data_IF_002035671010
#
_entry.id   IF_002035671010
#
_cell.length_a   1.000
_cell.length_b   1.000
_cell.length_c   1.000
_cell.angle_alpha   90.00
_cell.angle_beta   90.00
_cell.angle_gamma   90.00
#
_symmetry.space_group_name_H-M   'P 1'
#
loop_
_entity.id
_entity.type
_entity.pdbx_description
1 polymer ?
#
# COMPACT_ATOMS: atom_id res chain seq x y z
N UNK A 1 21.51 1.45 5.75
CA UNK A 1 20.63 1.85 6.51
C UNK A 1 20.41 1.31 7.50
N UNK A 2 20.25 1.92 8.83
CA UNK A 2 20.17 1.06 10.00
C UNK A 2 18.43 1.72 10.84
N UNK A 3 17.67 0.59 10.89
CA UNK A 3 16.48 0.78 11.57
C UNK A 3 16.49 1.44 12.97
N UNK A 4 15.78 2.56 13.56
CA UNK A 4 15.87 3.18 15.10
C UNK A 4 14.26 3.32 15.40
N UNK A 5 14.60 3.03 16.69
CA UNK A 5 13.75 3.07 17.30
C UNK A 5 12.61 4.31 17.43
N UNK A 6 11.14 5.02 17.01
CA UNK A 6 10.78 6.12 17.16
C UNK A 6 9.99 5.88 18.17
N UNK A 7 10.16 6.16 18.87
CA UNK A 7 8.46 5.97 20.05
C UNK A 7 7.37 6.96 19.91
N UNK A 8 7.69 7.88 19.17
CA UNK A 8 6.30 9.06 18.83
C UNK A 8 6.09 8.36 17.87
N UNK A 9 6.11 7.39 17.32
CA UNK A 9 5.22 6.58 16.16
C UNK A 9 3.72 6.22 16.92
N UNK A 10 2.47 6.50 16.41
CA UNK A 10 1.35 6.31 17.12
C UNK A 10 1.01 4.84 16.07
N UNK A 11 -0.28 4.02 16.83
CA UNK A 11 -0.60 2.70 15.66
C UNK A 11 -1.12 3.45 14.73
N UNK A 12 -1.15 2.48 13.40
CA UNK A 12 -1.48 2.76 12.06
C UNK A 12 -3.35 2.29 12.20
N UNK A 13 -4.18 2.64 11.88
CA UNK A 13 -5.40 2.11 11.60
C UNK A 13 -5.97 2.11 10.04
N UNK A 14 -6.63 1.06 9.75
CA UNK A 14 -7.29 0.92 9.03
C UNK A 14 -8.84 0.61 9.06
N UNK A 15 -9.65 1.68 8.24
CA UNK A 15 -10.77 1.38 8.51
C UNK A 15 -10.80 0.81 7.24
N UNK A 16 -12.27 -0.23 7.00
CA UNK A 16 -12.43 -0.57 5.72
C UNK A 16 -14.16 -0.85 5.50
N UNK A 17 -14.66 -0.53 6.44
CA UNK A 17 -16.52 -0.30 6.39
C UNK A 17 -16.63 0.69 5.28
N UNK A 18 -15.97 1.29 4.90
CA UNK A 18 -15.76 2.37 3.85
C UNK A 18 -15.97 1.42 2.22
N UNK A 19 -15.84 0.72 2.10
CA UNK A 19 -15.39 -0.32 0.91
C UNK A 19 -16.72 -0.69 0.13
N UNK A 20 -16.90 -0.13 -0.97
CA UNK A 20 -17.30 -0.26 -2.03
C UNK A 20 -16.64 -1.59 -3.25
N UNK A 21 -17.54 -0.76 -4.18
CA UNK A 21 -17.01 -1.80 -5.62
C UNK A 21 -15.47 -1.77 -5.63
N UNK A 22 -15.32 -3.13 -6.42
CA UNK A 22 -13.76 -3.06 -6.80
C UNK A 22 -13.69 -3.81 -8.44
N UNK A 23 -12.64 -3.24 -9.15
CA UNK A 23 -13.14 -3.77 -10.21
C UNK A 23 -11.32 -4.31 -10.40
N UNK A 24 -10.95 -5.93 -11.17
CA UNK A 24 -9.93 -6.46 -10.98
C UNK A 24 -9.82 -5.20 -12.68
N UNK A 25 -8.46 -5.48 -12.87
CA UNK A 25 -7.56 -4.46 -14.05
C UNK A 25 -6.80 -5.73 -14.48
N UNK A 26 -6.86 -6.72 -14.86
CA UNK A 26 -5.32 -7.63 -15.44
C UNK A 26 -4.86 -7.31 -16.33
N UNK A 27 -3.39 -7.06 -16.50
CA UNK A 27 -2.34 -6.83 -17.55
C UNK A 27 -1.56 -7.57 -17.81
N UNK A 28 -0.55 -7.43 -18.29
CA UNK A 28 0.37 -7.93 -19.07
C UNK A 28 1.58 -8.88 -17.64
N UNK A 29 1.87 -8.17 -17.09
CA UNK A 29 2.85 -8.69 -15.94
C UNK A 29 2.14 -8.39 -14.42
N UNK A 30 1.00 -7.50 -14.08
CA UNK A 30 0.59 -8.04 -12.72
C UNK A 30 -1.26 -7.88 -13.42
N UNK A 31 -2.04 -7.61 -12.06
CA UNK A 31 -3.15 -7.52 -11.71
C UNK A 31 -3.32 -5.79 -10.59
N UNK A 32 -3.99 -5.05 -10.72
CA UNK A 32 -4.66 -4.36 -9.63
C UNK A 32 -6.12 -3.79 -9.98
N UNK A 33 -6.03 -4.15 -8.35
CA UNK A 33 -7.75 -3.52 -8.08
C UNK A 33 -8.01 -2.74 -7.77
N UNK A 34 -8.71 -2.12 -8.45
CA UNK A 34 -9.30 -0.48 -8.78
C UNK A 34 -10.56 -0.32 -7.41
N UNK A 35 -10.91 0.44 -5.92
CA UNK A 35 -11.25 0.28 -5.52
C UNK A 35 -12.13 1.51 -5.11
N UNK A 36 -13.87 1.44 -5.04
CA UNK A 36 -14.65 2.90 -4.99
C UNK A 36 -15.03 2.33 -3.23
N UNK A 37 -15.55 3.71 -2.76
CA UNK A 37 -15.99 3.93 -1.93
C UNK A 37 -14.97 4.59 -0.58
N UNK A 38 -14.96 4.68 0.50
CA UNK A 38 -14.60 5.99 1.35
C UNK A 38 -13.64 4.63 2.85
N UNK A 39 -13.01 3.61 2.26
CA UNK A 39 -12.04 3.12 3.12
C UNK A 39 -11.09 4.14 3.37
N UNK A 40 -10.24 3.95 4.69
CA UNK A 40 -9.16 5.13 5.40
C UNK A 40 -8.50 4.35 5.79
N UNK A 41 -7.15 5.42 5.64
CA UNK A 41 -5.87 4.80 6.51
C UNK A 41 -5.32 6.19 7.68
N UNK A 42 -4.79 5.90 8.50
CA UNK A 42 -4.65 6.81 9.42
C UNK A 42 -3.60 6.39 10.87
N UNK A 43 -3.22 7.42 11.11
CA UNK A 43 -2.39 7.23 12.45
C UNK A 43 -0.92 7.14 12.15
N UNK A 44 -0.48 6.27 13.04
CA UNK A 44 1.07 6.39 12.35
C UNK A 44 1.77 7.47 12.32
N UNK A 45 2.85 7.68 11.05
CA UNK A 45 3.68 8.50 10.57
C UNK A 45 2.43 9.80 9.84
N UNK A 46 1.18 9.62 9.28
CA UNK A 46 0.43 10.06 8.53
C UNK A 46 -0.10 11.01 9.33
N UNK A 47 0.28 12.53 8.67
CA UNK A 47 -0.12 13.70 9.38
C UNK A 47 -2.26 13.98 8.93
N UNK A 48 -2.54 13.17 8.07
CA UNK A 48 -3.57 13.43 7.29
C UNK A 48 -4.36 12.12 7.27
N UNK A 49 -5.97 11.63 6.99
CA UNK A 49 -6.67 10.78 6.43
C UNK A 49 -6.24 10.23 4.79
N UNK A 50 -6.03 9.28 4.31
CA UNK A 50 -5.45 8.71 3.12
C UNK A 50 -6.41 7.47 3.08
N UNK A 51 -7.03 7.96 1.33
CA UNK A 51 -8.51 6.67 1.59
C UNK A 51 -7.54 6.01 0.05
N UNK A 52 -7.70 4.56 0.46
CA UNK A 52 -8.03 3.65 -0.63
C UNK A 52 -8.58 3.97 -1.72
N UNK A 53 -7.11 3.68 -2.77
CA UNK A 53 -7.85 4.00 -4.19
C UNK A 53 -7.52 2.54 -5.25
N UNK A 54 -6.55 1.83 -4.90
CA UNK A 54 -6.06 0.54 -5.56
C UNK A 54 -5.03 -0.30 -4.73
N UNK A 55 -5.38 -1.45 -4.91
CA UNK A 55 -3.98 -2.25 -4.39
C UNK A 55 -3.71 -3.57 -5.75
N UNK A 56 -2.48 -3.68 -5.45
CA UNK A 56 -1.53 -4.43 -6.54
C UNK A 56 -0.83 -5.27 -6.06
N UNK A 57 -0.44 -6.00 -6.52
CA UNK A 57 0.60 -7.66 -6.04
C UNK A 57 1.65 -7.61 -7.33
N UNK A 58 3.04 -7.68 -6.15
CA UNK A 58 4.59 -7.83 -6.88
C UNK A 58 4.48 -9.48 -6.64
N UNK A 59 4.89 -10.63 -7.35
CA UNK A 59 5.35 -11.59 -7.43
C UNK A 59 6.85 -11.72 -8.23
N UNK A 60 7.50 -12.93 -8.19
CA UNK A 60 8.75 -13.44 -8.42
C UNK A 60 8.22 -14.96 -9.30
N UNK A 61 8.67 -15.30 -10.24
CA UNK A 61 9.04 -16.86 -11.30
C UNK A 61 8.44 -18.17 -9.70
N UNK A 62 9.35 -18.00 -8.59
CA UNK A 62 9.35 -19.13 -8.10
C UNK A 62 9.23 -18.51 -6.58
N UNK A 63 9.17 -19.42 -5.70
CA UNK A 63 8.56 -19.57 -4.07
C UNK A 63 9.79 -18.40 -3.32
N UNK A 64 10.65 -18.17 -3.91
CA UNK A 64 12.09 -17.50 -2.75
C UNK A 64 12.25 -16.14 -3.29
N UNK A 65 11.15 -15.71 -3.58
CA UNK A 65 11.44 -14.52 -4.11
C UNK A 65 10.48 -13.67 -5.05
N UNK A 66 10.58 -12.29 -4.92
CA UNK A 66 9.35 -11.48 -5.60
C UNK A 66 8.64 -10.54 -5.11
N UNK A 67 8.78 -10.20 -3.88
CA UNK A 67 8.68 -8.66 -2.94
C UNK A 67 10.03 -7.68 -3.50
N UNK A 68 9.51 -6.65 -3.75
CA UNK A 68 10.38 -5.71 -4.30
C UNK A 68 11.10 -5.52 -3.33
N UNK A 69 10.76 -5.05 -1.78
CA UNK A 69 11.60 -4.80 -0.37
C UNK A 69 11.87 -6.26 -0.12
N UNK A 70 12.97 -5.97 0.63
CA UNK A 70 13.66 -7.06 1.18
C UNK A 70 14.10 -6.71 2.99
N UNK A 71 13.96 -7.76 3.51
CA UNK A 71 14.20 -7.64 5.14
C UNK A 71 15.44 -8.24 5.33
N UNK A 72 16.53 -7.24 5.80
CA UNK A 72 17.66 -7.79 6.15
C UNK A 72 18.33 -8.48 4.57
N UNK A 73 18.11 -8.43 3.77
CA UNK A 73 18.80 -8.72 2.29
C UNK A 73 17.57 -9.63 1.95
N UNK A 74 16.79 -10.53 2.63
CA UNK A 74 16.04 -11.47 1.75
C UNK A 74 14.38 -11.15 1.27
N UNK A 75 14.40 -11.47 0.36
CA UNK A 75 13.17 -11.22 -0.47
C UNK A 75 12.21 -12.16 -0.10
N UNK A 76 10.72 -11.86 -0.02
CA UNK A 76 9.72 -12.60 0.12
C UNK A 76 9.15 -13.21 -1.47
N UNK A 77 8.43 -14.25 -1.62
CA UNK A 77 7.87 -14.62 -2.77
C UNK A 77 6.70 -13.45 -3.27
N UNK A 78 6.11 -12.99 -2.21
CA UNK A 78 5.57 -11.63 -3.18
C UNK A 78 5.11 -10.59 -1.88
N UNK A 79 4.62 -9.75 -2.40
CA UNK A 79 4.27 -8.11 -1.82
C UNK A 79 2.70 -7.86 -2.63
N UNK A 80 2.10 -7.33 -1.72
CA UNK A 80 0.59 -6.51 -1.69
C UNK A 80 1.47 -5.13 -1.48
N UNK A 81 0.95 -4.03 -2.46
CA UNK A 81 0.66 -2.64 -1.82
C UNK A 81 -0.75 -2.13 -2.23
N UNK A 82 -0.97 -1.45 -0.82
CA UNK A 82 -2.24 -0.84 -1.23
C UNK A 82 -2.15 0.37 -1.26
N UNK A 83 -2.41 0.83 -2.08
CA UNK A 83 -2.08 2.44 -2.59
C UNK A 83 -3.17 3.66 -1.88
N UNK A 84 -3.10 4.40 -0.61
CA UNK A 84 -4.23 5.07 -0.50
C UNK A 84 -3.29 6.61 -1.16
N UNK A 85 -4.68 7.80 -1.24
CA UNK A 85 -4.35 8.79 -1.79
C UNK A 85 -4.59 9.29 -0.46
N UNK A 86 -4.10 10.98 -0.23
CA UNK A 86 -4.29 11.69 0.90
C UNK A 86 -5.30 12.54 0.53
N UNK A 87 -6.59 12.26 1.55
CA UNK A 87 -7.82 13.04 1.48
C UNK A 87 -7.89 14.52 0.94
N UNK A 88 -7.11 15.61 1.11
CA UNK A 88 -6.50 16.92 0.72
C UNK A 88 -6.65 17.05 -0.67
N UNK A 89 -6.16 15.97 -1.41
CA UNK A 89 -5.81 15.98 -2.74
C UNK A 89 -7.06 15.97 -3.42
N UNK A 90 -7.84 16.55 -4.24
CA UNK A 90 -8.76 16.01 -4.92
C UNK A 90 -9.04 14.96 -6.06
N UNK A 91 -7.35 14.48 -6.88
CA UNK A 91 -7.55 13.76 -7.85
C UNK A 91 -5.78 13.19 -7.83
N UNK A 92 -5.88 12.06 -7.87
CA UNK A 92 -4.36 11.23 -8.07
C UNK A 92 -3.42 11.95 -8.95
N UNK A 93 -3.88 12.87 -9.94
CA UNK A 93 -3.26 13.75 -11.17
C UNK A 93 -2.24 14.25 -10.03
N UNK A 94 -3.24 15.15 -8.81
CA UNK A 94 -2.96 16.33 -8.24
C UNK A 94 -1.56 16.11 -7.01
N UNK A 95 -2.08 14.50 -6.56
CA UNK A 95 -1.51 14.17 -5.27
C UNK A 95 0.17 13.11 -5.64
N UNK A 96 0.30 12.87 -6.90
CA UNK A 96 1.81 12.48 -7.27
C UNK A 96 2.74 13.71 -7.52
N UNK A 97 2.27 14.65 -7.79
CA UNK A 97 2.78 15.80 -7.51
C UNK A 97 3.52 16.44 -6.40
N UNK A 98 3.18 16.22 -5.22
CA UNK A 98 3.38 16.44 -4.05
C UNK A 98 4.18 14.93 -3.46
N UNK A 99 4.87 15.19 -2.06
CA UNK A 99 5.68 14.29 -1.89
C UNK A 99 5.01 13.17 -1.02
N UNK A 100 3.37 14.01 -0.07
CA UNK A 100 2.89 13.05 1.04
C UNK A 100 1.42 12.87 0.25
N UNK A 101 1.37 12.81 -1.16
CA UNK A 101 0.05 12.94 -1.98
C UNK A 101 -0.07 11.56 -1.79
N UNK A 102 0.63 10.40 -1.50
CA UNK A 102 0.02 8.68 -1.30
C UNK A 102 1.12 7.96 -0.18
N UNK A 103 0.35 7.11 0.40
CA UNK A 103 0.66 5.96 1.44
C UNK A 103 1.04 4.87 1.05
N UNK A 104 1.61 4.19 1.22
CA UNK A 104 1.59 2.82 0.40
C UNK A 104 1.67 1.81 1.84
N UNK A 105 0.97 1.41 1.72
CA UNK A 105 0.90 -0.04 3.07
C UNK A 105 1.57 -1.70 2.01
N UNK A 106 2.46 -1.84 2.19
CA UNK A 106 3.23 -3.19 1.74
C UNK A 106 3.40 -4.06 2.62
N UNK A 107 2.71 -5.19 2.15
CA UNK A 107 2.75 -6.81 3.26
C UNK A 107 3.09 -7.93 2.43
N UNK A 108 4.26 -8.18 3.18
CA UNK A 108 4.95 -9.76 2.46
C UNK A 108 4.40 -10.99 2.41
N UNK A 109 4.20 -11.50 1.49
CA UNK A 109 3.66 -12.69 1.42
C UNK A 109 4.80 -14.04 1.65
N UNK A 110 4.21 -15.62 2.63
CA UNK A 110 5.16 -16.55 2.85
C UNK A 110 4.33 -17.59 2.50
N UNK A 111 5.07 -18.43 1.61
CA UNK A 111 4.41 -19.80 1.08
C UNK A 111 4.53 -20.82 2.59
N UNK A 112 3.09 -21.82 2.42
CA UNK A 112 3.22 -22.23 3.72
C UNK A 112 2.55 -23.76 3.86
#
# INVERSE_FOLDING_TARGET
MSMRLDESLAPINVDLNGLQNQTLHVKDHNFSVEVKGNAVLSGGPLASEYKLIQFHLHWGSGNNWGSEHMINGISCPAELHCVFIDTKYATMETAITYSDGLSVVGIFFQVS
#
